data_IF_286401152327
#
_entry.id   IF_286401152327
#
_cell.length_a   1.000
_cell.length_b   1.000
_cell.length_c   1.000
_cell.angle_alpha   90.00
_cell.angle_beta   90.00
_cell.angle_gamma   90.00
#
_symmetry.space_group_name_H-M   'P 1'
#
loop_
_entity.id
_entity.type
_entity.pdbx_description
1 polymer ?
#
# COMPACT_ATOMS: atom_id res chain seq x y z
N UNK A 1 -2.80 -21.94 22.15
CA UNK A 1 -4.48 -21.74 21.85
C UNK A 1 -4.63 -20.68 23.34
N UNK A 2 -5.56 -20.03 22.89
CA UNK A 2 -6.10 -19.25 23.91
C UNK A 2 -7.73 -19.33 23.51
N UNK A 3 -8.43 -19.61 24.50
CA UNK A 3 -10.29 -19.25 24.14
C UNK A 3 -10.53 -18.69 25.15
N UNK A 4 -11.83 -17.56 24.34
CA UNK A 4 -12.43 -16.62 25.39
C UNK A 4 -14.16 -16.89 24.76
N UNK A 5 -14.73 -16.12 25.41
CA UNK A 5 -16.05 -15.58 25.14
C UNK A 5 -16.89 -15.43 23.45
N UNK A 6 -15.39 -14.97 22.89
CA UNK A 6 -15.94 -14.31 21.06
C UNK A 6 -14.96 -15.58 20.52
N UNK A 7 -14.38 -16.30 20.99
CA UNK A 7 -13.70 -17.44 20.30
C UNK A 7 -12.29 -18.19 20.48
N UNK A 8 -12.04 -19.41 19.56
CA UNK A 8 -10.53 -20.10 19.50
C UNK A 8 -9.37 -18.95 19.06
N UNK A 9 -8.56 -18.82 19.79
CA UNK A 9 -7.27 -17.91 18.90
C UNK A 9 -6.60 -18.88 18.47
N UNK A 10 -5.86 -19.53 17.11
CA UNK A 10 -4.88 -20.55 17.19
C UNK A 10 -3.92 -19.94 16.50
N UNK A 11 -2.89 -19.63 16.79
CA UNK A 11 -1.55 -19.43 16.37
C UNK A 11 -2.10 -17.99 15.16
N UNK A 12 -2.92 -16.79 15.91
CA UNK A 12 -2.65 -15.66 15.33
C UNK A 12 -1.36 -14.70 15.46
N UNK A 13 -1.00 -15.09 14.70
CA UNK A 13 0.28 -14.21 14.67
C UNK A 13 0.09 -12.72 14.10
N UNK A 14 1.02 -11.93 14.25
CA UNK A 14 1.13 -10.16 14.27
C UNK A 14 2.02 -10.09 12.97
N UNK A 15 1.69 -9.05 12.00
CA UNK A 15 2.59 -9.22 10.91
C UNK A 15 4.04 -8.71 10.87
N UNK A 16 4.89 -9.23 10.99
CA UNK A 16 6.72 -8.50 11.35
C UNK A 16 6.02 -7.68 10.35
N UNK A 17 6.99 -6.35 11.02
CA UNK A 17 7.47 -5.20 10.66
C UNK A 17 8.62 -4.71 11.30
N UNK A 18 9.68 -4.33 10.27
CA UNK A 18 10.84 -3.77 10.85
C UNK A 18 11.47 -3.10 10.20
N UNK A 19 10.50 -1.89 9.52
CA UNK A 19 10.98 -0.44 8.75
C UNK A 19 11.64 0.47 9.52
N UNK A 20 11.30 0.47 10.59
CA UNK A 20 12.27 1.47 11.98
C UNK A 20 13.47 1.19 12.30
N UNK A 21 14.07 -0.15 11.86
CA UNK A 21 14.82 -1.09 12.58
C UNK A 21 15.83 -1.38 11.21
N UNK A 22 15.51 -0.83 9.84
CA UNK A 22 16.59 -1.25 9.18
C UNK A 22 18.19 -1.46 8.87
N UNK A 23 18.22 0.00 9.53
CA UNK A 23 19.73 0.02 9.58
C UNK A 23 20.58 -0.73 10.99
N UNK A 24 19.74 -0.48 11.99
CA UNK A 24 20.15 -1.53 12.98
C UNK A 24 20.60 -2.67 12.36
N UNK A 25 19.69 -3.38 11.34
CA UNK A 25 19.76 -4.93 11.02
C UNK A 25 21.27 -4.83 10.03
N UNK A 26 21.20 -3.51 8.79
CA UNK A 26 22.37 -3.57 8.10
C UNK A 26 23.62 -3.41 8.97
N UNK A 27 23.72 -3.16 10.06
CA UNK A 27 25.05 -2.79 11.08
C UNK A 27 24.85 -4.52 11.22
N UNK A 28 24.17 -5.16 11.87
CA UNK A 28 24.02 -6.30 12.16
C UNK A 28 24.53 -7.32 11.72
N UNK A 29 24.96 -6.85 9.92
CA UNK A 29 25.47 -7.93 9.09
C UNK A 29 24.14 -8.47 8.23
N UNK A 30 23.21 -7.95 8.08
CA UNK A 30 21.66 -8.46 7.26
C UNK A 30 22.11 -7.63 5.90
N UNK A 31 22.77 -8.61 5.05
CA UNK A 31 22.88 -8.44 3.19
C UNK A 31 21.57 -7.88 2.69
N UNK A 32 20.38 -8.47 2.88
CA UNK A 32 19.49 -8.87 2.04
C UNK A 32 17.98 -8.76 2.82
N UNK A 33 16.86 -8.25 2.85
CA UNK A 33 15.82 -7.99 3.00
C UNK A 33 14.65 -9.14 2.21
N UNK A 34 13.93 -9.87 2.86
CA UNK A 34 12.91 -10.79 1.84
C UNK A 34 11.39 -10.25 2.85
N UNK A 35 10.73 -9.90 1.57
CA UNK A 35 9.05 -9.39 1.90
C UNK A 35 8.43 -10.81 1.31
N UNK A 36 7.66 -10.63 2.44
CA UNK A 36 6.66 -12.10 2.03
C UNK A 36 5.09 -11.48 1.64
N UNK A 37 4.84 -11.61 0.40
CA UNK A 37 3.30 -11.05 -0.04
C UNK A 37 2.57 -12.18 -0.86
N UNK A 38 3.22 -13.68 -1.03
CA UNK A 38 2.35 -14.69 -1.74
C UNK A 38 1.29 -14.69 -1.93
N UNK A 39 0.84 -14.60 -0.88
CA UNK A 39 -0.74 -14.40 -0.10
C UNK A 39 -1.56 -13.38 -0.32
N UNK A 40 -0.86 -12.18 -1.16
CA UNK A 40 -1.22 -10.46 -0.50
C UNK A 40 -1.87 -10.09 -2.26
N UNK A 41 -2.30 -9.51 -2.21
CA UNK A 41 -2.91 -8.14 -3.47
C UNK A 41 -1.65 -7.88 -4.34
N UNK A 42 -1.66 -7.31 -5.16
CA UNK A 42 -0.52 -6.77 -6.05
C UNK A 42 -0.45 -5.21 -5.56
N UNK A 43 -1.29 -4.68 -4.69
CA UNK A 43 -1.25 -3.32 -4.34
C UNK A 43 -0.78 -3.35 -3.00
N UNK A 44 -0.88 -4.28 -2.57
CA UNK A 44 0.11 -4.78 -0.71
C UNK A 44 1.48 -4.79 -1.21
N UNK A 45 1.85 -5.29 -2.36
CA UNK A 45 3.25 -5.76 -3.07
C UNK A 45 4.15 -4.13 -2.92
N UNK A 46 2.97 -3.54 -4.15
CA UNK A 46 4.03 -2.73 -4.27
C UNK A 46 3.66 -1.46 -3.71
N UNK A 47 2.53 -1.09 -2.57
CA UNK A 47 2.73 -0.36 -1.37
C UNK A 47 3.87 -0.91 -0.38
N UNK A 48 3.93 -2.00 0.25
CA UNK A 48 5.27 -2.57 0.71
C UNK A 48 6.73 -2.28 0.13
N UNK A 49 6.61 -2.67 -0.98
CA UNK A 49 8.35 -2.58 -1.90
C UNK A 49 8.61 -1.20 -1.89
N UNK A 50 7.27 -0.63 -2.09
CA UNK A 50 7.81 0.99 -2.08
C UNK A 50 8.30 1.75 -1.00
N UNK A 51 7.68 1.36 0.24
CA UNK A 51 7.81 2.03 1.55
C UNK A 51 9.13 1.82 2.07
N UNK A 52 9.51 0.08 1.96
CA UNK A 52 10.61 -0.32 2.16
C UNK A 52 11.77 0.48 1.36
N UNK A 53 11.79 0.39 -0.16
CA UNK A 53 12.87 0.95 -1.32
C UNK A 53 12.88 2.36 -0.56
N UNK A 54 12.10 3.00 -0.46
CA UNK A 54 12.03 4.45 0.27
C UNK A 54 13.55 4.42 1.67
N UNK A 55 12.72 3.91 2.32
CA UNK A 55 13.74 3.51 3.74
C UNK A 55 15.08 3.44 3.49
N UNK A 56 14.99 2.12 2.60
CA UNK A 56 16.19 1.80 2.33
C UNK A 56 17.59 3.17 1.40
N UNK A 57 17.05 3.38 0.38
CA UNK A 57 17.03 4.53 -0.09
C UNK A 57 17.99 5.68 0.86
N UNK A 58 17.16 6.52 1.36
CA UNK A 58 17.08 7.36 2.60
C UNK A 58 18.04 7.15 3.69
N UNK A 59 18.43 5.40 4.06
CA UNK A 59 18.43 4.92 5.59
C UNK A 59 19.66 5.68 6.33
N UNK A 60 20.31 6.47 6.15
CA UNK A 60 21.20 7.55 7.02
C UNK A 60 20.89 8.75 7.35
N UNK A 61 19.56 9.02 6.18
CA UNK A 61 19.09 10.24 6.37
C UNK A 61 17.75 10.37 6.84
N UNK A 62 16.99 9.29 7.44
CA UNK A 62 15.93 8.85 8.04
C UNK A 62 15.41 9.90 9.12
N UNK A 63 14.29 10.75 9.04
CA UNK A 63 13.84 11.30 10.05
C UNK A 63 13.06 10.59 10.82
N UNK A 64 12.28 10.78 12.40
CA UNK A 64 11.10 9.96 12.38
C UNK A 64 10.02 10.14 12.10
N UNK A 65 9.72 11.53 11.33
CA UNK A 65 8.51 12.20 11.12
C UNK A 65 8.63 11.53 9.64
N UNK A 66 9.56 11.30 8.75
CA UNK A 66 9.70 10.22 7.36
C UNK A 66 9.38 8.96 7.53
N UNK A 67 9.99 8.13 8.88
CA UNK A 67 9.67 7.03 9.06
C UNK A 67 8.27 7.06 9.23
N UNK A 68 7.19 7.64 9.77
CA UNK A 68 6.08 7.61 10.61
C UNK A 68 5.14 7.61 9.56
N UNK A 69 5.63 8.27 8.31
CA UNK A 69 4.99 8.69 6.95
C UNK A 69 4.86 7.13 6.17
N UNK A 70 6.10 6.70 6.14
CA UNK A 70 6.62 5.48 5.86
C UNK A 70 5.55 4.07 6.51
N UNK A 71 5.34 4.12 7.77
CA UNK A 71 4.70 3.39 8.67
C UNK A 71 2.93 3.77 8.37
N UNK A 72 2.83 4.73 7.78
CA UNK A 72 1.53 5.27 7.35
C UNK A 72 1.22 5.05 6.16
N UNK A 73 2.06 4.50 5.27
CA UNK A 73 1.83 3.99 3.93
C UNK A 73 1.60 2.75 4.22
N UNK A 74 2.58 1.81 5.36
CA UNK A 74 2.18 0.57 5.49
C UNK A 74 0.91 -0.08 5.65
N UNK A 75 -0.29 0.59 6.62
CA UNK A 75 -1.61 1.06 7.10
C UNK A 75 -2.43 0.94 5.80
N UNK A 76 -2.26 1.44 4.88
CA UNK A 76 -3.30 1.47 3.64
C UNK A 76 -3.11 0.14 3.16
N UNK A 77 -2.79 -0.69 3.06
CA UNK A 77 -2.69 -1.72 2.51
C UNK A 77 -3.23 -2.78 4.02
N UNK A 78 -4.26 -4.22 3.23
CA UNK A 78 -4.29 -5.36 4.08
C UNK A 78 -3.07 -5.65 5.04
N UNK A 79 -3.44 -5.50 6.22
CA UNK A 79 -2.58 -6.10 7.17
C UNK A 79 -2.84 -6.28 8.90
N UNK A 80 -2.68 -7.50 9.61
CA UNK A 80 -2.38 -7.44 10.69
C UNK A 80 -1.70 -6.32 11.71
N UNK A 81 -2.06 -6.50 12.72
CA UNK A 81 -1.31 -5.69 13.88
C UNK A 81 0.40 -6.07 14.03
N UNK A 82 0.56 -4.94 13.56
CA UNK A 82 2.15 -4.97 13.20
C UNK A 82 2.78 -5.64 14.70
N UNK A 83 4.22 -6.14 14.56
CA UNK A 83 5.31 -6.39 15.51
C UNK A 83 6.70 -6.24 15.09
N UNK A 84 7.46 -6.31 15.97
CA UNK A 84 9.26 -6.38 15.72
C UNK A 84 9.43 -8.31 16.20
N UNK A 85 8.34 -8.94 15.96
CA UNK A 85 8.55 -10.23 16.42
C UNK A 85 9.46 -10.37 17.83
N UNK A 86 10.89 -11.45 17.61
CA UNK A 86 11.45 -11.38 18.52
C UNK A 86 12.51 -10.76 19.13
N UNK A 87 12.99 -10.09 17.93
CA UNK A 87 14.13 -8.75 17.45
C UNK A 87 14.23 -8.30 18.79
N UNK A 88 13.26 -7.68 19.44
CA UNK A 88 13.39 -6.76 20.64
C UNK A 88 13.30 -7.67 22.26
N UNK A 89 12.58 -8.85 22.08
CA UNK A 89 11.88 -9.57 22.93
C UNK A 89 10.73 -10.50 23.31
N UNK A 90 10.03 -11.08 23.61
CA UNK A 90 9.19 -12.42 23.58
C UNK A 90 7.97 -11.90 23.58
N UNK A 91 7.52 -10.81 24.06
CA UNK A 91 6.04 -10.43 24.48
C UNK A 91 5.10 -9.72 23.97
N UNK A 92 4.90 -9.80 22.33
CA UNK A 92 4.00 -9.42 21.76
C UNK A 92 3.81 -10.09 20.50
N UNK A 93 3.19 -11.13 20.85
CA UNK A 93 3.51 -12.35 19.56
C UNK A 93 2.30 -12.99 18.99
N UNK A 94 1.22 -12.43 20.07
CA UNK A 94 -0.29 -13.38 19.61
C UNK A 94 -1.08 -12.30 19.34
N UNK A 95 -2.11 -12.03 18.40
CA UNK A 95 -3.01 -11.11 18.43
C UNK A 95 -4.12 -11.58 18.77
N UNK A 96 -4.62 -11.12 19.97
CA UNK A 96 -6.26 -11.71 20.78
C UNK A 96 -7.71 -11.11 20.33
N UNK A 97 -6.95 -10.05 19.84
CA UNK A 97 -8.36 -9.14 19.99
C UNK A 97 -9.00 -8.96 18.68
N UNK A 98 -8.48 -9.31 17.64
CA UNK A 98 -9.02 -9.59 16.19
C UNK A 98 -8.43 -10.60 15.75
N UNK A 99 -8.61 -10.91 14.79
CA UNK A 99 -8.55 -12.22 13.21
C UNK A 99 -8.54 -11.20 11.90
N UNK A 100 -8.93 -10.24 12.38
CA UNK A 100 -9.50 -9.57 10.90
C UNK A 100 -8.16 -8.62 10.13
N UNK A 101 -8.01 -8.51 9.56
CA UNK A 101 -7.02 -7.82 8.58
C UNK A 101 -7.47 -6.27 8.71
N UNK A 102 -6.38 -5.25 9.11
CA UNK A 102 -6.85 -3.58 8.58
C UNK A 102 -6.60 -3.33 7.36
N UNK A 103 -7.54 -2.36 6.79
CA UNK A 103 -7.05 -1.70 5.74
C UNK A 103 -8.07 -0.18 5.58
N UNK A 104 -7.08 0.77 5.16
CA UNK A 104 -7.62 2.33 5.26
C UNK A 104 -7.94 2.81 3.72
N UNK A 105 -7.09 2.07 2.67
CA UNK A 105 -7.14 2.50 1.10
C UNK A 105 -6.88 0.90 0.54
N UNK A 106 -8.47 1.47 -0.65
CA UNK A 106 -8.27 0.81 -1.62
C UNK A 106 -8.00 0.40 -2.75
N UNK A 107 -7.92 -0.29 -4.05
CA UNK A 107 -6.68 -0.20 -5.28
C UNK A 107 -7.73 -0.04 -6.06
N UNK A 108 -7.82 1.25 -6.31
CA UNK A 108 -9.24 2.04 -7.34
C UNK A 108 -8.53 1.73 -8.97
N UNK A 109 -7.44 1.76 -9.37
CA UNK A 109 -7.03 1.78 -10.78
C UNK A 109 -5.48 1.16 -10.89
N UNK A 110 -5.06 0.41 -12.07
CA UNK A 110 -3.99 0.62 -12.65
C UNK A 110 -3.86 1.14 -13.74
N UNK A 111 -2.13 2.15 -13.93
CA UNK A 111 -1.99 2.85 -14.56
C UNK A 111 -1.23 1.98 -15.69
N UNK A 112 -2.18 1.47 -16.99
CA UNK A 112 -1.66 0.51 -17.95
C UNK A 112 -1.24 1.21 -19.43
N UNK A 113 -0.77 2.82 -19.54
CA UNK A 113 -0.08 3.50 -20.64
C UNK A 113 0.40 4.57 -20.35
N UNK A 114 1.32 5.05 -20.99
CA UNK A 114 1.68 5.90 -20.98
C UNK A 114 0.85 7.34 -20.72
N UNK A 115 1.37 8.35 -20.05
CA UNK A 115 0.48 10.01 -19.82
C UNK A 115 1.57 10.77 -20.97
N UNK A 116 0.20 11.57 -21.48
CA UNK A 116 0.46 12.37 -23.17
C UNK A 116 0.16 13.69 -22.12
N UNK A 117 0.90 13.75 -20.86
CA UNK A 117 0.23 15.07 -20.47
C UNK A 117 -0.97 15.48 -19.84
N UNK A 118 -1.82 15.08 -20.16
CA UNK A 118 -3.33 15.63 -20.35
C UNK A 118 -4.16 14.05 -19.80
N UNK A 119 -4.07 13.45 -20.53
CA UNK A 119 -4.75 11.88 -19.86
C UNK A 119 -3.82 10.92 -19.65
N UNK A 120 -4.38 9.62 -18.76
CA UNK A 120 -3.30 8.57 -18.61
C UNK A 120 -4.57 7.25 -18.83
N UNK A 121 -4.08 6.19 -19.70
CA UNK A 121 -4.81 5.05 -19.62
C UNK A 121 -4.63 4.36 -18.75
N UNK A 122 -5.87 4.02 -17.59
CA UNK A 122 -6.10 3.04 -16.69
C UNK A 122 -7.08 1.68 -16.73
N UNK A 123 -6.64 1.11 -16.37
CA UNK A 123 -7.39 0.04 -15.61
C UNK A 123 -8.17 0.18 -14.30
N UNK A 124 -9.40 0.04 -14.60
CA UNK A 124 -10.23 -0.20 -13.15
C UNK A 124 -9.92 -1.36 -12.15
N UNK A 125 -9.85 -1.40 -11.01
CA UNK A 125 -9.65 -2.24 -9.89
C UNK A 125 -11.18 -1.92 -9.00
N UNK A 126 -11.67 -0.98 -8.59
CA UNK A 126 -12.26 -0.76 -7.97
C UNK A 126 -13.33 0.22 -8.07
N UNK A 127 -14.69 -0.01 -8.11
CA UNK A 127 -15.67 1.32 -8.60
C UNK A 127 -15.02 2.97 -7.94
N UNK A 128 -15.01 3.52 -8.92
CA UNK A 128 -15.10 5.31 -8.15
C UNK A 128 -15.34 6.75 -9.73
N UNK A 129 -15.69 7.09 -9.38
CA UNK A 129 -17.05 8.25 -9.92
C UNK A 129 -15.86 9.63 -10.27
N UNK A 130 -16.80 10.29 -10.44
CA UNK A 130 -16.17 11.77 -11.15
C UNK A 130 -16.84 12.44 -9.91
N UNK A 131 -15.47 13.31 -9.41
CA UNK A 131 -15.80 13.99 -7.92
C UNK A 131 -14.43 13.05 -6.79
N UNK A 132 -14.52 12.26 -7.20
CA UNK A 132 -14.04 11.59 -6.07
C UNK A 132 -12.43 11.94 -6.31
N UNK A 133 -11.48 11.24 -5.55
CA UNK A 133 -9.75 11.65 -4.68
C UNK A 133 -9.38 10.63 -5.13
N UNK A 134 -8.38 10.70 -5.55
CA UNK A 134 -7.33 9.00 -5.82
C UNK A 134 -6.37 9.46 -5.54
N UNK A 135 -5.23 8.67 -4.75
CA UNK A 135 -3.85 9.11 -4.16
C UNK A 135 -2.87 7.72 -4.96
N UNK A 136 -2.17 8.60 -5.58
CA UNK A 136 -1.32 7.28 -6.52
C UNK A 136 -0.27 7.05 -5.75
N UNK A 137 0.07 5.56 -6.00
CA UNK A 137 1.34 5.09 -5.64
C UNK A 137 1.92 4.74 -6.71
N UNK A 138 3.10 5.64 -6.60
CA UNK A 138 3.87 5.04 -7.76
C UNK A 138 5.72 5.34 -6.98
N UNK A 139 6.70 4.78 -7.87
CA UNK A 139 8.38 4.43 -7.19
C UNK A 139 8.69 5.91 -7.61
N UNK A 140 8.28 7.38 -7.84
CA UNK A 140 8.56 8.30 -8.39
C UNK A 140 8.33 9.71 -7.37
N UNK A 141 8.06 10.70 -8.03
CA UNK A 141 7.80 12.12 -7.94
C UNK A 141 6.33 12.57 -7.11
N UNK A 142 5.66 11.05 -8.25
CA UNK A 142 4.28 11.10 -7.98
C UNK A 142 3.55 10.88 -6.92
N UNK A 143 4.13 10.28 -6.31
CA UNK A 143 3.97 9.13 -4.68
C UNK A 143 3.23 10.05 -4.00
N UNK A 144 2.32 9.72 -3.55
CA UNK A 144 1.45 10.57 -2.76
C UNK A 144 0.90 11.81 -3.33
N UNK A 145 1.22 11.73 -3.95
CA UNK A 145 -0.33 13.03 -5.29
C UNK A 145 -1.25 12.85 -5.17
N UNK A 146 -1.77 14.14 -4.51
CA UNK A 146 -3.45 13.55 -5.03
C UNK A 146 -4.53 13.84 -6.01
N UNK A 147 -4.82 13.13 -6.71
CA UNK A 147 -5.65 13.35 -7.98
C UNK A 147 -7.14 13.44 -7.95
N UNK A 148 -7.70 14.66 -8.06
CA UNK A 148 -8.98 14.63 -8.82
C UNK A 148 -9.64 14.22 -9.67
N UNK A 149 -10.50 13.49 -9.85
CA UNK A 149 -11.27 12.73 -11.06
C UNK A 149 -12.02 13.68 -11.55
N UNK A 150 -11.95 14.68 -12.18
CA UNK A 150 -12.43 15.75 -12.94
C UNK A 150 -13.36 14.92 -14.41
N UNK A 151 -12.32 14.31 -15.17
CA UNK A 151 -13.41 13.76 -16.26
C UNK A 151 -12.63 12.22 -16.65
N UNK A 152 -13.28 11.43 -17.18
CA UNK A 152 -13.08 10.25 -18.04
C UNK A 152 -13.78 9.67 -18.96
N UNK A 153 -12.84 9.24 -19.93
CA UNK A 153 -13.54 8.57 -20.88
C UNK A 153 -13.69 7.58 -21.34
N UNK A 154 -14.06 6.67 -21.99
CA UNK A 154 -13.58 5.10 -22.44
C UNK A 154 -12.47 5.24 -23.91
N UNK A 155 -12.23 3.96 -24.33
CA UNK A 155 -11.57 3.69 -25.10
C UNK A 155 -12.32 4.48 -26.56
N UNK A 156 -13.52 4.73 -27.18
CA UNK A 156 -14.04 5.30 -27.89
C UNK A 156 -13.83 6.60 -27.87
N UNK A 157 -13.85 7.46 -26.60
CA UNK A 157 -13.89 9.12 -26.58
C UNK A 157 -15.23 9.21 -25.84
N UNK A 158 -15.88 8.12 -25.32
CA UNK A 158 -16.92 8.65 -24.77
C UNK A 158 -16.70 9.34 -23.68
N UNK A 159 -18.04 10.34 -22.83
CA UNK A 159 -17.84 10.34 -21.40
C UNK A 159 -17.76 9.12 -20.24
N UNK A 160 -17.22 9.08 -19.18
CA UNK A 160 -17.72 8.25 -18.07
C UNK A 160 -17.67 8.80 -16.97
N UNK A 161 -18.82 8.89 -16.17
CA UNK A 161 -19.15 9.34 -15.05
C UNK A 161 -18.72 8.44 -13.64
N UNK A 162 -19.07 7.42 -13.82
CA UNK A 162 -18.53 5.89 -12.74
C UNK A 162 -17.70 4.73 -13.55
N UNK A 163 -16.63 4.67 -13.45
CA UNK A 163 -15.91 3.69 -13.17
C UNK A 163 -16.74 2.54 -12.69
N UNK A 164 -17.32 1.40 -13.05
CA UNK A 164 -17.84 0.31 -12.51
C UNK A 164 -17.63 -0.92 -13.07
N UNK A 165 -17.50 -1.22 -14.06
CA UNK A 165 -17.53 -2.10 -15.01
C UNK A 165 -16.02 -3.20 -14.31
N UNK A 166 -16.25 -3.70 -14.28
CA UNK A 166 -14.64 -4.71 -14.03
C UNK A 166 -13.86 -4.79 -15.01
N UNK A 167 -12.28 -4.27 -14.39
CA UNK A 167 -11.70 -4.21 -15.50
C UNK A 167 -11.42 -3.46 -16.81
N UNK A 168 -12.55 -2.41 -16.65
CA UNK A 168 -12.84 -1.26 -17.53
C UNK A 168 -11.57 -0.41 -17.71
N UNK A 169 -11.36 -0.20 -19.20
CA UNK A 169 -10.48 0.58 -19.33
C UNK A 169 -10.63 1.93 -19.59
N UNK A 170 -10.18 3.10 -19.07
CA UNK A 170 -10.96 4.49 -19.04
C UNK A 170 -9.30 5.62 -19.35
N UNK A 171 -9.49 6.12 -20.36
CA UNK A 171 -8.65 7.84 -19.91
C UNK A 171 -9.07 8.30 -18.72
N UNK A 172 -8.30 8.52 -17.75
CA UNK A 172 -8.46 9.36 -16.62
C UNK A 172 -8.03 10.59 -17.37
N UNK A 173 -8.56 11.54 -17.34
CA UNK A 173 -7.92 13.26 -17.34
C UNK A 173 -6.89 13.92 -15.85
N UNK A 174 -5.76 13.60 -16.15
CA UNK A 174 -4.80 14.31 -15.19
C UNK A 174 -3.35 15.03 -15.34
N UNK A 175 -3.12 16.23 -14.92
CA UNK A 175 -1.82 16.70 -15.39
C UNK A 175 -0.52 16.03 -14.84
N UNK A 176 -0.77 15.46 -14.24
CA UNK A 176 0.38 14.12 -13.70
C UNK A 176 1.24 13.48 -14.51
N UNK A 177 2.46 13.23 -14.80
CA UNK A 177 3.02 12.21 -15.18
C UNK A 177 2.96 10.84 -14.52
N UNK A 178 1.83 10.45 -14.58
CA UNK A 178 1.91 9.05 -14.22
C UNK A 178 2.10 7.55 -15.28
#
# INVERSE_FOLDING_TARGET
IQEDERGTYILNSKDLNMIEHLKELKDAGVNSFKIEGRMKSPYYVANVVNAYRRAIDNMDSLTPEYIQELKNELIKTSHRKYTTGFYFGADDKECLESTYPVQTHEFMALVIGDSDGQKVLIEQRNRFKVGDELEVLSPNDTFNKIIKVEKMENELGEDVQDAKNVQERLYLYTKLPL
#
